data_IF_207924750552
#
_entry.id   IF_207924750552
#
_cell.length_a   1.000
_cell.length_b   1.000
_cell.length_c   1.000
_cell.angle_alpha   90.00
_cell.angle_beta   90.00
_cell.angle_gamma   90.00
#
_symmetry.space_group_name_H-M   'P 1'
#
loop_
_entity.id
_entity.type
_entity.pdbx_description
1 polymer ?
#
# COMPACT_ATOMS: atom_id res chain seq x y z
N UNK A 1 -14.63 3.37 -19.38
CA UNK A 1 -14.18 2.29 -18.26
C UNK A 1 -14.69 1.28 -19.25
N UNK A 2 -13.21 0.31 -19.65
CA UNK A 2 -13.68 -0.65 -20.27
C UNK A 2 -13.11 -2.01 -18.92
N UNK A 3 -14.18 -2.68 -18.68
CA UNK A 3 -13.45 -3.41 -17.49
C UNK A 3 -13.54 -5.31 -18.69
N UNK A 4 -12.43 -6.00 -18.13
CA UNK A 4 -12.06 -7.45 -18.96
C UNK A 4 -12.23 -8.41 -17.50
N UNK A 5 -12.73 -9.71 -18.61
CA UNK A 5 -12.52 -10.98 -17.20
C UNK A 5 -11.43 -11.10 -17.35
N UNK A 6 -10.82 -11.26 -15.98
CA UNK A 6 -9.34 -12.04 -15.86
C UNK A 6 -9.02 -11.27 -14.56
N UNK A 7 -8.17 -11.44 -13.93
CA UNK A 7 -6.61 -10.77 -13.35
C UNK A 7 -6.34 -9.53 -13.63
N UNK A 8 -5.62 -8.68 -12.65
CA UNK A 8 -4.68 -7.33 -13.44
C UNK A 8 -3.33 -7.93 -13.85
N UNK A 9 -2.83 -9.21 -14.10
CA UNK A 9 -1.97 -9.41 -14.92
C UNK A 9 -1.81 -9.58 -16.30
N UNK A 10 -3.72 -9.84 -16.55
CA UNK A 10 -3.79 -10.18 -17.92
C UNK A 10 -5.08 -9.04 -18.61
N UNK A 11 -5.00 -7.91 -17.29
CA UNK A 11 -5.32 -6.56 -17.84
C UNK A 11 -4.22 -5.99 -18.89
N UNK A 12 -3.06 -5.95 -17.70
CA UNK A 12 -1.94 -5.45 -17.99
C UNK A 12 -1.44 -5.55 -19.60
N UNK A 13 -1.42 -7.23 -19.83
CA UNK A 13 -1.02 -7.46 -21.11
C UNK A 13 -1.93 -6.99 -22.34
N UNK A 14 -3.38 -7.25 -22.17
CA UNK A 14 -3.83 -6.44 -22.60
C UNK A 14 -4.11 -5.35 -23.10
N UNK A 15 -3.73 -3.98 -22.25
CA UNK A 15 -3.75 -2.98 -22.43
C UNK A 15 -2.13 -2.24 -22.94
N UNK A 16 -1.00 -3.22 -23.05
CA UNK A 16 0.26 -3.19 -23.72
C UNK A 16 0.02 -3.58 -24.76
N UNK A 17 -0.71 -4.30 -25.52
CA UNK A 17 -0.86 -5.00 -26.94
C UNK A 17 -1.53 -4.01 -27.58
N UNK A 18 -2.34 -3.29 -27.11
CA UNK A 18 -3.41 -2.21 -27.11
C UNK A 18 -2.38 -1.38 -27.46
N UNK A 19 -1.71 -0.41 -26.51
CA UNK A 19 -0.88 0.65 -26.83
C UNK A 19 0.41 0.50 -28.00
N UNK A 20 0.61 -0.98 -28.02
CA UNK A 20 1.87 -1.33 -29.05
C UNK A 20 1.33 -1.03 -30.48
N UNK A 21 -0.12 -1.01 -30.53
CA UNK A 21 -1.01 -1.52 -32.01
C UNK A 21 -1.72 -0.08 -32.34
N UNK A 22 -2.11 0.52 -31.41
CA UNK A 22 -2.81 1.89 -31.50
C UNK A 22 -1.82 3.35 -30.90
N UNK A 23 -2.56 4.24 -31.41
CA UNK A 23 -1.83 5.13 -30.74
C UNK A 23 -2.46 5.95 -29.55
N UNK A 24 -2.08 4.72 -28.54
CA UNK A 24 -2.52 5.26 -26.93
C UNK A 24 -1.13 5.01 -26.34
N UNK A 25 -0.97 5.79 -25.46
CA UNK A 25 0.28 6.29 -24.23
C UNK A 25 -0.54 5.62 -23.07
N UNK A 26 0.54 4.25 -22.54
CA UNK A 26 0.24 4.01 -21.28
C UNK A 26 0.92 5.05 -20.28
N UNK A 27 0.16 5.26 -19.12
CA UNK A 27 0.24 6.19 -18.34
C UNK A 27 0.25 4.85 -16.61
N UNK A 28 0.18 4.02 -16.70
CA UNK A 28 0.14 3.20 -15.47
C UNK A 28 1.54 2.61 -14.70
N UNK A 29 1.77 1.76 -14.06
CA UNK A 29 2.89 1.19 -13.38
C UNK A 29 4.36 0.41 -14.43
N UNK A 30 3.83 0.29 -15.57
CA UNK A 30 5.09 0.47 -16.65
C UNK A 30 5.61 1.86 -17.43
N UNK A 31 5.12 2.48 -17.06
CA UNK A 31 5.39 4.09 -17.68
C UNK A 31 6.82 4.67 -16.49
N UNK A 32 7.65 4.99 -17.21
CA UNK A 32 8.94 5.35 -16.22
C UNK A 32 8.57 6.86 -15.31
N UNK A 33 7.73 7.90 -16.13
CA UNK A 33 7.67 8.50 -15.79
C UNK A 33 6.34 8.83 -14.42
N UNK A 34 6.22 7.93 -14.42
CA UNK A 34 5.70 7.68 -13.07
C UNK A 34 6.40 7.14 -12.07
N UNK A 35 7.44 6.74 -11.97
CA UNK A 35 8.38 6.10 -10.93
C UNK A 35 8.98 7.66 -10.38
N UNK A 36 9.47 8.47 -11.56
CA UNK A 36 10.00 9.40 -11.24
C UNK A 36 9.15 11.13 -10.90
N UNK A 37 7.84 10.75 -10.73
CA UNK A 37 6.94 11.36 -10.55
C UNK A 37 6.57 10.94 -8.68
N UNK A 38 6.49 9.66 -8.38
CA UNK A 38 5.94 9.10 -7.20
C UNK A 38 7.66 9.10 -6.44
N UNK A 39 8.52 9.09 -7.08
CA UNK A 39 9.85 9.71 -5.92
C UNK A 39 10.10 10.77 -5.41
N UNK A 40 8.95 11.71 -5.70
CA UNK A 40 9.29 12.94 -4.86
C UNK A 40 8.37 13.19 -3.33
N UNK A 41 7.80 11.56 -3.35
CA UNK A 41 6.88 11.31 -1.98
C UNK A 41 8.19 11.16 -1.24
N UNK A 42 9.35 10.63 -1.53
CA UNK A 42 10.56 10.76 -0.51
C UNK A 42 11.26 12.14 0.29
N UNK A 43 10.89 12.96 -1.07
CA UNK A 43 11.41 14.07 -0.70
C UNK A 43 11.19 15.13 0.14
N UNK A 44 9.59 14.86 -0.04
CA UNK A 44 8.54 15.01 0.83
C UNK A 44 8.55 14.67 2.47
N UNK A 45 8.90 13.37 2.68
CA UNK A 45 9.46 12.63 3.93
C UNK A 45 10.38 13.12 4.59
N UNK A 46 11.30 13.55 3.61
CA UNK A 46 12.99 14.08 4.39
C UNK A 46 12.26 15.50 4.40
N UNK A 47 12.37 16.21 3.67
CA UNK A 47 11.47 17.96 3.86
C UNK A 47 10.67 18.29 5.27
N UNK A 48 9.74 16.73 5.74
CA UNK A 48 8.93 17.06 6.49
C UNK A 48 9.67 17.14 7.84
N UNK A 49 10.77 16.25 7.76
CA UNK A 49 11.38 15.36 9.08
C UNK A 49 12.98 15.81 9.26
N UNK A 50 13.24 16.59 8.47
CA UNK A 50 14.53 17.11 8.30
C UNK A 50 15.70 15.89 7.92
N UNK A 51 15.24 14.84 8.24
CA UNK A 51 16.40 13.76 7.76
C UNK A 51 15.25 12.56 6.96
N UNK A 52 16.18 11.19 6.50
CA UNK A 52 15.51 10.27 5.91
C UNK A 52 14.85 9.57 7.35
N UNK A 53 13.73 8.90 7.60
CA UNK A 53 13.15 7.81 8.75
C UNK A 53 14.47 6.52 8.98
N UNK A 54 14.57 5.75 9.72
CA UNK A 54 15.38 4.61 10.31
C UNK A 54 14.54 3.73 9.45
N UNK A 55 13.34 3.38 9.47
CA UNK A 55 12.07 2.56 8.55
C UNK A 55 11.33 3.27 8.16
N UNK A 56 11.09 2.72 6.49
CA UNK A 56 10.27 3.27 5.68
C UNK A 56 9.41 1.70 5.55
N UNK A 57 7.70 1.84 6.24
CA UNK A 57 7.36 0.49 5.62
C UNK A 57 6.01 0.97 4.64
N UNK A 58 6.00 0.31 4.16
CA UNK A 58 5.91 0.46 2.88
C UNK A 58 4.45 -0.66 1.94
N UNK A 59 3.56 -0.69 1.81
CA UNK A 59 2.28 -2.16 0.92
C UNK A 59 3.33 -2.12 -0.15
N UNK A 60 3.31 -3.31 -0.97
CA UNK A 60 3.94 -3.81 -1.98
C UNK A 60 2.91 -4.51 -3.09
N UNK A 61 2.50 -4.24 -3.92
CA UNK A 61 1.65 -4.48 -5.12
C UNK A 61 2.96 -5.07 -6.45
N UNK A 62 2.46 -3.89 -7.05
CA UNK A 62 3.20 -3.60 -8.93
C UNK A 62 4.76 -3.17 -8.11
N UNK A 63 5.00 -3.29 -6.86
CA UNK A 63 6.64 -2.58 -6.68
C UNK A 63 7.51 -1.25 -7.06
N UNK A 64 6.39 -0.50 -8.13
CA UNK A 64 6.57 0.91 -7.93
C UNK A 64 6.94 2.00 -7.30
N UNK A 65 5.70 1.48 -6.58
CA UNK A 65 5.84 2.71 -5.38
C UNK A 65 7.14 2.41 -4.62
N UNK A 66 7.77 1.44 -3.88
CA UNK A 66 8.76 0.83 -2.78
C UNK A 66 10.30 1.67 -3.70
N UNK A 67 10.32 1.73 -5.60
CA UNK A 67 11.25 1.01 -5.97
C UNK A 67 11.48 3.21 -6.18
N UNK A 68 10.09 3.88 -6.16
CA UNK A 68 10.47 5.61 -6.43
C UNK A 68 11.15 5.74 -5.24
N UNK A 69 10.26 5.60 -4.00
CA UNK A 69 10.46 6.03 -3.12
C UNK A 69 12.33 6.03 -2.49
N UNK A 70 12.51 4.70 -2.94
CA UNK A 70 14.15 4.03 -2.94
C UNK A 70 14.71 5.13 -3.94
N UNK A 71 14.80 5.42 -5.18
CA UNK A 71 15.06 6.25 -6.00
C UNK A 71 14.86 7.71 -5.65
N UNK A 72 14.13 8.10 -4.53
CA UNK A 72 13.92 9.63 -4.12
C UNK A 72 14.51 9.83 -2.88
N UNK A 73 15.50 8.81 -1.92
CA UNK A 73 15.67 8.52 -0.96
C UNK A 73 17.32 8.84 -1.62
N UNK A 74 17.60 7.73 -2.18
CA UNK A 74 18.94 7.73 -2.84
C UNK A 74 19.41 9.52 -3.69
N UNK A 75 18.83 9.93 -4.32
CA UNK A 75 18.23 11.51 -4.60
C UNK A 75 18.82 12.55 -3.92
N UNK A 76 17.85 12.61 -2.89
CA UNK A 76 18.27 13.64 -1.92
C UNK A 76 19.40 13.12 -0.90
N UNK A 77 19.51 12.24 -0.68
CA UNK A 77 21.12 11.73 -0.02
C UNK A 77 22.31 12.72 -0.95
N UNK A 78 22.35 11.91 -2.31
CA UNK A 78 23.04 12.66 -2.61
C UNK A 78 23.32 14.01 -2.99
N UNK A 79 22.23 14.75 -2.98
CA UNK A 79 21.66 16.10 -3.22
C UNK A 79 22.57 16.98 -2.15
N UNK A 80 22.54 15.98 -1.04
CA UNK A 80 23.05 16.23 0.45
C UNK A 80 21.94 16.88 1.31
N UNK A 81 20.52 16.85 0.53
CA UNK A 81 19.37 17.21 1.88
C UNK A 81 18.66 15.90 2.84
N UNK A 82 19.48 14.71 2.87
CA UNK A 82 19.74 13.75 3.88
C UNK A 82 20.88 13.37 3.63
N UNK A 83 21.22 13.10 5.31
CA UNK A 83 22.34 12.23 5.42
C UNK A 83 22.81 10.98 5.28
N UNK A 84 21.58 9.72 5.69
CA UNK A 84 21.14 8.84 5.85
C UNK A 84 19.99 8.02 5.08
N UNK A 85 19.57 6.93 4.97
CA UNK A 85 18.84 5.70 3.44
C UNK A 85 17.93 5.42 4.77
N UNK A 86 16.60 5.45 4.26
CA UNK A 86 15.74 4.60 5.13
C UNK A 86 16.40 2.78 5.10
N UNK A 87 15.52 2.20 5.77
CA UNK A 87 15.74 0.30 5.73
C UNK A 87 14.27 0.35 5.07
N UNK A 88 14.15 0.13 3.74
CA UNK A 88 13.22 -0.28 3.38
C UNK A 88 12.09 -1.99 3.19
N UNK A 89 11.09 -1.33 4.33
CA UNK A 89 10.31 -2.69 4.73
C UNK A 89 9.24 -2.53 4.07
N UNK A 90 9.07 -3.57 2.75
CA UNK A 90 8.01 -3.40 1.99
C UNK A 90 7.14 -5.21 2.63
N UNK A 91 6.03 -4.43 2.49
CA UNK A 91 4.93 -5.90 2.98
C UNK A 91 4.02 -6.03 2.19
N UNK A 92 3.66 -7.45 1.88
CA UNK A 92 2.81 -7.89 0.81
C UNK A 92 1.69 -8.56 1.07
N UNK A 93 0.20 -8.88 1.02
CA UNK A 93 -0.74 -9.71 1.18
C UNK A 93 -0.36 -10.98 1.44
N UNK A 94 -0.65 -11.79 2.16
CA UNK A 94 -0.21 -13.41 2.15
C UNK A 94 -0.54 -13.80 0.91
N UNK A 95 -1.72 -14.15 0.61
CA UNK A 95 -2.37 -14.47 -0.67
C UNK A 95 -1.89 -13.66 -1.88
N UNK A 96 -1.02 -12.89 -2.06
CA UNK A 96 -0.52 -12.23 -3.19
C UNK A 96 0.79 -11.78 -2.52
N UNK A 97 2.19 -12.76 -2.49
CA UNK A 97 3.23 -12.30 -1.69
C UNK A 97 4.11 -12.90 -2.66
N UNK A 98 4.20 -12.78 -4.05
CA UNK A 98 5.13 -13.64 -5.25
C UNK A 98 7.06 -12.87 -4.81
N UNK A 99 7.29 -11.56 -4.36
CA UNK A 99 8.68 -11.24 -2.96
C UNK A 99 8.97 -11.71 -2.18
N UNK A 100 8.20 -12.14 -1.41
CA UNK A 100 8.69 -13.19 -0.40
C UNK A 100 8.71 -14.46 -0.75
N UNK A 101 7.62 -14.97 -1.35
CA UNK A 101 7.94 -16.33 -1.53
C UNK A 101 8.75 -16.54 -3.11
N UNK A 102 9.43 -15.45 -3.72
CA UNK A 102 10.73 -16.02 -4.67
C UNK A 102 10.14 -16.56 -5.76
N UNK A 103 8.40 -16.49 -5.96
CA UNK A 103 8.27 -16.38 -7.45
C UNK A 103 6.55 -16.48 -7.79
N UNK A 104 6.41 -16.41 -9.11
CA UNK A 104 4.73 -15.58 -9.36
C UNK A 104 3.59 -16.78 -8.39
N UNK A 105 2.79 -15.39 -8.23
CA UNK A 105 1.31 -16.65 -7.98
C UNK A 105 0.01 -15.98 -8.89
N UNK A 106 0.32 -17.38 -9.39
CA UNK A 106 -0.60 -17.55 -10.55
C UNK A 106 -2.29 -16.66 -10.25
N UNK A 107 -2.67 -17.34 -9.03
CA UNK A 107 -4.03 -16.96 -8.31
C UNK A 107 -3.80 -16.13 -7.18
N UNK A 108 -3.61 -14.65 -7.15
CA UNK A 108 -3.08 -13.96 -5.66
C UNK A 108 -4.97 -13.72 -5.90
N UNK A 109 -4.63 -14.05 -4.10
CA UNK A 109 -5.90 -13.64 -3.53
C UNK A 109 -6.02 -12.67 -2.45
N UNK A 110 -6.96 -11.38 -1.89
CA UNK A 110 -6.74 -10.83 -1.03
C UNK A 110 -8.04 -9.95 -0.85
N UNK A 111 -8.52 -9.53 0.47
CA UNK A 111 -9.09 -8.69 0.37
C UNK A 111 -8.40 -7.26 -0.14
N UNK A 112 -6.87 -6.76 -0.13
CA UNK A 112 -6.39 -5.47 -0.05
C UNK A 112 -6.23 -5.51 -1.52
N UNK A 113 -7.19 -5.61 -2.51
CA UNK A 113 -6.99 -5.31 -3.95
C UNK A 113 -5.82 -4.37 -4.68
N UNK A 114 -5.69 -3.41 -3.90
CA UNK A 114 -4.84 -2.86 -4.66
C UNK A 114 -2.70 -3.23 -5.09
N UNK A 115 -3.01 -4.16 -3.63
CA UNK A 115 -1.72 -4.86 -4.14
C UNK A 115 -1.80 -6.71 -3.96
N UNK A 116 -3.15 -6.97 -4.91
CA UNK A 116 -3.53 -8.22 -5.26
C UNK A 116 -3.13 -8.10 -6.51
N UNK A 117 -1.75 -8.53 -6.50
CA UNK A 117 -1.00 -8.45 -7.72
C UNK A 117 0.35 -9.71 -6.88
N UNK A 118 0.23 -10.80 -8.86
CA UNK A 118 0.67 -12.39 -8.79
C UNK A 118 2.24 -12.01 -9.15
N UNK A 119 2.07 -10.92 -10.49
CA UNK A 119 3.61 -11.09 -10.97
C UNK A 119 4.40 -9.42 -11.07
N UNK A 120 4.78 -8.94 -9.84
CA UNK A 120 5.32 -7.47 -10.28
C UNK A 120 5.88 -7.35 -10.99
N UNK A 121 5.36 -5.60 -11.55
CA UNK A 121 6.40 -5.59 -13.24
C UNK A 121 7.85 -4.72 -12.20
N UNK A 122 7.90 -4.28 -11.19
CA UNK A 122 8.82 -4.04 -10.77
C UNK A 122 9.99 -4.51 -9.76
N UNK A 123 9.77 -5.87 -9.93
CA UNK A 123 10.37 -6.91 -9.11
C UNK A 123 11.64 -6.47 -9.18
N UNK A 124 12.69 -6.63 -9.82
CA UNK A 124 13.82 -6.37 -9.93
C UNK A 124 14.36 -5.18 -9.17
N UNK A 125 13.57 -3.77 -9.29
CA UNK A 125 13.87 -2.73 -8.70
C UNK A 125 13.70 -2.73 -6.95
N UNK A 126 12.77 -3.63 -6.85
CA UNK A 126 12.07 -3.66 -5.80
C UNK A 126 13.24 -4.69 -4.56
N UNK A 127 13.49 -5.15 -5.12
CA UNK A 127 14.77 -6.53 -5.05
C UNK A 127 15.94 -5.64 -4.57
N UNK A 128 16.34 -4.96 -5.71
CA UNK A 128 18.06 -3.97 -5.31
C UNK A 128 17.45 -3.39 -4.12
N UNK A 129 16.11 -2.48 -4.05
CA UNK A 129 15.40 -1.16 -2.91
C UNK A 129 15.71 -1.92 -1.49
N UNK A 130 15.51 -3.56 -1.77
CA UNK A 130 15.66 -3.92 -0.38
C UNK A 130 17.00 -4.74 -0.01
N UNK A 131 17.82 -4.88 -1.00
CA UNK A 131 18.89 -5.19 -0.97
C UNK A 131 19.86 -4.36 -0.63
N UNK A 132 20.21 -2.79 -1.07
CA UNK A 132 20.83 -2.11 -0.71
C UNK A 132 20.54 -1.40 0.36
N UNK A 133 19.29 -1.23 0.71
CA UNK A 133 18.59 -0.43 2.33
C UNK A 133 18.72 -1.35 3.61
N UNK A 134 19.17 -2.74 3.20
CA UNK A 134 19.50 -3.87 3.92
C UNK A 134 17.91 -3.78 5.11
N UNK A 135 16.69 -3.71 3.56
CA UNK A 135 15.40 -3.75 3.85
C UNK A 135 15.45 -5.36 4.20
N UNK A 136 13.75 -5.69 4.20
CA UNK A 136 13.20 -6.88 3.91
C UNK A 136 11.80 -6.69 3.60
N UNK A 137 11.48 -8.05 3.06
CA UNK A 137 9.87 -7.71 2.64
C UNK A 137 9.36 -9.27 3.11
N UNK A 138 7.97 -8.67 3.47
CA UNK A 138 7.25 -9.74 4.79
C UNK A 138 5.75 -9.89 4.19
N UNK A 139 4.90 -10.99 4.32
CA UNK A 139 3.67 -11.15 4.21
C UNK A 139 3.00 -10.89 5.76
N UNK A 140 1.41 -10.31 4.86
CA UNK A 140 0.70 -10.12 6.44
C UNK A 140 -0.28 -10.67 5.62
N UNK A 141 -1.60 -11.26 6.74
CA UNK A 141 -2.62 -11.98 6.23
C UNK A 141 -3.83 -10.91 6.30
N UNK A 142 -4.79 -11.15 5.65
CA UNK A 142 -5.83 -10.41 5.53
C UNK A 142 -6.43 -9.74 6.98
N UNK A 143 -6.26 -11.01 7.96
CA UNK A 143 -6.59 -10.36 9.11
C UNK A 143 -6.09 -9.49 9.43
N UNK A 144 -4.75 -9.81 9.61
CA UNK A 144 -3.96 -8.48 10.02
C UNK A 144 -3.86 -7.65 9.84
N UNK A 145 -4.46 -7.27 8.17
CA UNK A 145 -4.35 -6.36 7.80
C UNK A 145 -5.49 -5.45 8.17
N UNK A 146 -6.80 -5.97 8.50
CA UNK A 146 -8.11 -5.69 8.85
C UNK A 146 -8.34 -5.13 10.29
N UNK A 147 -6.94 -6.07 10.63
CA UNK A 147 -6.81 -4.81 12.42
C UNK A 147 -6.20 -3.80 12.19
N UNK A 148 -4.87 -3.68 11.77
CA UNK A 148 -4.43 -2.75 11.18
C UNK A 148 -5.23 -1.15 10.71
N UNK A 149 -5.96 -1.82 9.59
CA UNK A 149 -7.28 -1.07 9.18
C UNK A 149 -7.98 -0.48 10.00
N UNK A 150 -8.86 -1.11 11.24
CA UNK A 150 -9.61 -0.85 11.99
C UNK A 150 -8.72 -0.02 13.09
N UNK A 151 -7.89 -0.42 13.24
CA UNK A 151 -6.83 0.68 14.56
C UNK A 151 -6.48 2.07 13.60
N UNK A 152 -6.39 1.96 12.10
CA UNK A 152 -5.83 3.72 11.98
C UNK A 152 -7.63 4.30 11.78
N UNK A 153 -8.54 3.32 11.17
CA UNK A 153 -9.30 4.29 11.69
C UNK A 153 -10.17 4.53 13.01
N UNK A 154 -10.10 3.79 13.78
CA UNK A 154 -10.51 3.91 15.13
C UNK A 154 -9.78 4.88 16.02
N UNK A 155 -8.15 4.93 16.05
CA UNK A 155 -6.99 5.16 17.03
C UNK A 155 -6.88 6.92 16.32
N UNK A 156 -6.54 6.30 15.26
CA UNK A 156 -5.99 8.14 14.61
C UNK A 156 -7.24 8.55 13.61
N UNK A 157 -8.19 8.21 13.47
CA UNK A 157 -9.48 8.69 12.38
C UNK A 157 -8.95 9.18 10.77
N UNK A 158 -7.55 7.97 10.82
CA UNK A 158 -7.31 8.16 9.45
C UNK A 158 -8.07 6.63 8.09
N UNK A 159 -9.19 7.11 7.35
CA UNK A 159 -10.06 6.41 6.39
C UNK A 159 -9.10 6.20 5.39
N UNK A 160 -7.95 4.93 5.05
CA UNK A 160 -7.56 4.63 4.08
C UNK A 160 -7.97 3.37 3.61
N UNK A 161 -7.76 2.87 2.04
CA UNK A 161 -8.13 1.33 1.55
C UNK A 161 -7.40 0.25 2.60
N UNK A 162 -7.72 -0.87 2.77
CA UNK A 162 -7.18 -1.69 3.06
C UNK A 162 -5.51 -2.46 2.67
N UNK A 163 -5.38 -2.07 1.25
CA UNK A 163 -3.94 -1.75 0.72
C UNK A 163 -3.12 -1.16 1.75
N UNK A 164 -3.66 0.01 1.91
CA UNK A 164 -2.95 0.89 2.65
C UNK A 164 -2.19 0.57 4.27
N UNK A 165 -3.41 -0.26 4.87
CA UNK A 165 -2.80 -0.73 6.13
C UNK A 165 -2.09 -1.80 6.18
N UNK A 166 -1.48 -2.70 5.09
CA UNK A 166 -0.49 -3.30 5.39
C UNK A 166 0.35 -2.92 5.57
N UNK A 167 1.44 -1.90 5.25
CA UNK A 167 2.36 -1.21 6.20
C UNK A 167 2.18 -1.02 7.50
N UNK A 168 0.77 -0.64 7.87
CA UNK A 168 0.79 -1.13 9.34
C UNK A 168 0.90 -1.95 9.91
N UNK A 169 0.22 -2.93 9.26
CA UNK A 169 0.04 -4.89 10.06
C UNK A 169 1.48 -5.13 10.13
N UNK A 170 1.89 -4.83 9.07
CA UNK A 170 3.88 -5.21 8.93
C UNK A 170 4.64 -4.88 10.04
N UNK A 171 4.62 -3.55 9.95
CA UNK A 171 5.00 -2.69 11.68
C UNK A 171 4.61 -3.42 12.28
N UNK A 172 3.59 -3.92 13.01
CA UNK A 172 3.08 -3.78 14.21
C UNK A 172 3.73 -5.94 14.44
N UNK A 173 3.67 -6.66 13.23
CA UNK A 173 4.49 -7.48 13.02
C UNK A 173 5.63 -7.74 13.49
N UNK A 174 6.55 -7.12 13.21
CA UNK A 174 8.00 -6.44 13.19
C UNK A 174 7.97 -5.61 14.45
N UNK A 175 7.35 -5.03 15.16
CA UNK A 175 7.30 -4.21 16.24
C UNK A 175 8.67 -4.65 17.35
N UNK A 176 8.86 -5.80 16.85
CA UNK A 176 10.29 -5.87 18.63
C UNK A 176 11.37 -5.85 17.78
N UNK A 177 11.76 -5.62 16.46
CA UNK A 177 12.75 -5.45 15.75
C UNK A 177 13.16 -4.13 15.71
N UNK A 178 12.30 -3.14 15.94
CA UNK A 178 12.39 -1.54 15.43
C UNK A 178 13.02 -1.38 16.85
N UNK A 179 14.34 -0.03 17.04
CA UNK A 179 14.81 0.16 17.51
C UNK A 179 14.64 1.18 18.37
N UNK A 180 14.66 1.26 20.05
CA UNK A 180 14.37 2.18 20.57
C UNK A 180 14.65 3.75 20.22
N UNK A 181 13.88 4.69 20.01
CA UNK A 181 13.85 6.35 19.69
C UNK A 181 13.44 5.80 18.09
N UNK A 182 13.83 5.20 17.04
CA UNK A 182 13.55 5.10 15.74
C UNK A 182 12.87 5.87 15.39
N UNK A 183 12.55 6.60 14.37
CA UNK A 183 11.68 7.49 13.30
C UNK A 183 11.21 6.47 12.46
N UNK A 184 9.92 6.12 12.65
CA UNK A 184 9.68 4.95 11.21
C UNK A 184 8.15 5.83 10.54
N UNK A 185 8.39 5.51 9.20
CA UNK A 185 6.92 6.46 8.71
C UNK A 185 6.31 4.97 7.96
N UNK A 186 5.23 4.61 8.36
CA UNK A 186 4.13 4.28 7.50
C UNK A 186 3.03 4.65 6.11
N UNK A 187 3.54 3.79 4.94
CA UNK A 187 2.86 5.11 3.56
C UNK A 187 1.59 4.25 3.73
N UNK A 188 0.60 5.03 3.92
CA UNK A 188 -0.80 4.96 3.42
C UNK A 188 -0.88 5.60 2.33
N UNK A 189 -1.13 4.36 1.11
CA UNK A 189 -1.01 5.18 0.05
C UNK A 189 -2.50 5.68 -0.43
N UNK A 190 -3.74 4.70 -0.42
CA UNK A 190 -4.87 5.26 -0.77
C UNK A 190 -5.91 5.90 -0.06
N UNK A 191 -7.07 6.22 -0.22
CA UNK A 191 -8.22 6.98 0.50
C UNK A 191 -9.23 5.51 0.55
N UNK A 192 -9.42 5.45 1.48
CA UNK A 192 -11.00 4.61 1.75
C UNK A 192 -12.02 4.37 0.96
N UNK A 193 -12.28 5.25 0.10
CA UNK A 193 -13.35 5.66 -0.95
C UNK A 193 -13.04 4.52 -2.00
N UNK A 194 -11.99 4.64 -2.07
CA UNK A 194 -11.59 3.20 -3.38
C UNK A 194 -12.03 2.03 -3.39
N UNK A 195 -12.47 1.82 -1.67
CA UNK A 195 -12.69 0.40 -1.43
C UNK A 195 -13.62 0.23 -0.22
N UNK A 196 -15.44 0.79 -0.89
CA UNK A 196 -15.71 1.13 0.42
C UNK A 196 -16.58 0.14 1.24
N UNK A 197 -16.59 -1.38 0.21
CA UNK A 197 -17.52 -2.40 0.54
C UNK A 197 -16.38 -3.18 1.42
N UNK A 198 -15.75 -2.84 1.60
CA UNK A 198 -14.71 -3.35 2.87
C UNK A 198 -14.64 -2.96 4.20
N UNK A 199 -15.28 -1.02 4.09
CA UNK A 199 -15.34 -0.62 4.89
C UNK A 199 -16.83 -1.01 5.72
N UNK A 200 -17.64 -0.92 4.77
CA UNK A 200 -19.26 -1.56 5.10
C UNK A 200 -19.24 -2.82 5.89
N UNK A 201 -18.40 -3.68 5.13
CA UNK A 201 -18.30 -5.52 5.90
C UNK A 201 -17.65 -5.81 6.80
N UNK A 202 -16.64 -4.53 7.12
CA UNK A 202 -15.71 -4.89 8.32
C UNK A 202 -16.11 -3.86 9.43
N UNK A 203 -17.26 -3.27 9.54
CA UNK A 203 -17.35 -2.63 10.62
C UNK A 203 -18.64 -2.88 11.12
N UNK A 204 -17.79 -2.90 13.01
CA UNK A 204 -18.85 -3.57 13.91
C UNK A 204 -19.97 -2.41 14.14
N UNK A 205 -20.74 -1.31 13.75
CA UNK A 205 -21.42 -0.39 14.20
C UNK A 205 -22.43 -0.81 13.14
N UNK A 206 -23.76 -1.63 13.73
CA UNK A 206 -24.70 -1.52 13.19
C UNK A 206 -25.61 -0.38 12.57
N UNK A 207 -25.43 -1.01 11.32
CA UNK A 207 -26.41 0.05 10.41
C UNK A 207 -27.91 -0.27 10.05
N UNK A 208 -28.79 0.84 10.67
CA UNK A 208 -30.05 0.75 11.58
C UNK A 208 -30.58 2.04 10.13
N UNK A 209 -31.00 0.70 9.41
CA UNK A 209 -31.76 0.92 7.97
C UNK A 209 -33.23 1.27 7.98
N UNK A 210 -34.15 2.20 7.21
CA UNK A 210 -35.63 1.87 7.11
C UNK A 210 -36.05 2.39 8.56
N UNK A 211 -35.51 3.14 9.15
CA UNK A 211 -36.01 3.59 10.97
C UNK A 211 -37.19 4.66 10.26
N UNK A 212 -38.33 4.30 10.52
CA UNK A 212 -39.15 5.58 11.02
C UNK A 212 -38.92 6.60 11.37
N UNK A 213 -38.85 8.13 11.00
CA UNK A 213 -38.47 9.36 11.34
C UNK A 213 -39.32 10.06 12.69
N UNK A 214 -39.62 9.12 13.61
CA UNK A 214 -39.93 8.87 15.00
C UNK A 214 -38.59 9.54 15.55
N UNK A 215 -38.99 10.58 16.89
CA UNK A 215 -37.84 10.74 17.66
C UNK A 215 -37.98 9.90 18.83
N UNK A 216 -39.01 9.07 19.30
CA UNK A 216 -38.50 7.77 20.17
C UNK A 216 -37.71 6.46 19.33
N UNK A 217 -38.46 6.05 18.40
CA UNK A 217 -37.89 5.43 17.79
C UNK A 217 -35.96 5.25 17.57
N UNK A 218 -35.75 6.69 16.84
CA UNK A 218 -34.37 7.05 16.76
C UNK A 218 -33.80 6.77 18.45
N UNK A 219 -34.06 7.47 19.18
CA UNK A 219 -33.43 7.98 20.78
C UNK A 219 -33.80 6.13 21.26
N UNK A 220 -34.15 5.06 21.10
CA UNK A 220 -34.02 4.20 21.10
C UNK A 220 -33.18 3.19 20.67
N UNK A 221 -32.68 3.55 19.14
CA UNK A 221 -31.89 2.96 18.47
C UNK A 221 -30.33 3.64 19.03
N UNK A 222 -30.60 4.72 19.68
CA UNK A 222 -29.43 5.29 19.72
C UNK A 222 -29.03 5.08 21.62
N UNK A 223 -29.78 4.54 22.51
CA UNK A 223 -29.20 3.94 23.62
C UNK A 223 -30.31 4.73 24.64
N UNK A 224 -31.37 5.30 24.52
CA UNK A 224 -31.76 6.22 25.24
C UNK A 224 -33.24 6.25 25.56
#
# INVERSE_FOLDING_TARGET
VIAIQGNFDRALATVQEVANQYPITLVNSVNPYRLEGQKTAAFEVVDALGEAPDWLCIPVGNAGNITAYWMGFNEYKRAGHSRCLPRMMGFQAAGSAPLVLGHTVEQPDTIATAIRIGNPVNKENALKARSESNGDFMAVTDAEIIEAYKLLGSGEGVFCEPASAASVAGLIKRRAEVPAGATVVCVLTGNGLKDPSTAIENNDSRFHTGLAPDTDVVAKVMGF
#
